data_IF_225351413782
#
_entry.id   IF_225351413782
#
_cell.length_a   1.000
_cell.length_b   1.000
_cell.length_c   1.000
_cell.angle_alpha   90.00
_cell.angle_beta   90.00
_cell.angle_gamma   90.00
#
_symmetry.space_group_name_H-M   'P 1'
#
loop_
_entity.id
_entity.type
_entity.pdbx_description
1 polymer ?
#
# COMPACT_ATOMS: atom_id res chain seq x y z
N UNK A 1 3.67 8.63 -7.89
CA UNK A 1 2.75 9.53 -8.63
C UNK A 1 1.78 10.45 -7.81
N UNK A 2 2.19 11.80 -8.25
CA UNK A 2 1.54 12.95 -7.64
C UNK A 2 0.17 12.94 -7.11
N UNK A 3 -0.71 12.09 -7.78
CA UNK A 3 -2.07 11.85 -8.18
C UNK A 3 -3.03 12.99 -8.31
N UNK A 4 -2.49 14.23 -9.50
CA UNK A 4 -2.59 15.15 -10.14
C UNK A 4 -2.99 14.64 -11.35
N UNK A 5 -3.64 15.38 -12.22
CA UNK A 5 -4.86 16.84 -11.70
C UNK A 5 -6.24 16.02 -11.38
N UNK A 6 -6.79 16.51 -10.20
CA UNK A 6 -8.18 16.09 -9.87
C UNK A 6 -8.91 17.13 -9.58
N UNK A 7 -10.09 17.27 -9.64
CA UNK A 7 -11.04 18.28 -9.95
C UNK A 7 -11.13 19.28 -8.58
N UNK A 8 -10.97 18.73 -7.41
CA UNK A 8 -10.99 19.75 -6.46
C UNK A 8 -9.34 20.07 -5.70
N UNK A 9 -8.53 19.75 -6.39
CA UNK A 9 -7.06 20.24 -6.09
C UNK A 9 -6.42 21.12 -6.84
N UNK A 10 -6.00 22.00 -6.30
CA UNK A 10 -5.72 23.37 -7.44
C UNK A 10 -4.07 23.70 -7.89
N UNK A 11 -3.78 22.39 -7.73
CA UNK A 11 -2.45 21.83 -7.89
C UNK A 11 -1.39 20.76 -7.14
N UNK A 12 -0.34 20.20 -7.39
CA UNK A 12 0.31 19.10 -6.68
C UNK A 12 0.86 19.34 -5.72
N UNK A 13 1.05 20.71 -5.36
CA UNK A 13 1.43 21.11 -3.95
C UNK A 13 0.55 20.90 -2.84
N UNK A 14 -0.74 21.22 -3.13
CA UNK A 14 -1.65 20.76 -2.55
C UNK A 14 -1.88 19.19 -1.90
N UNK A 15 -1.95 18.34 -3.29
CA UNK A 15 -1.72 17.16 -3.02
C UNK A 15 -0.16 16.48 -2.19
N UNK A 16 0.69 17.12 -2.62
CA UNK A 16 1.82 16.89 -1.45
C UNK A 16 1.51 16.83 0.01
N UNK A 17 1.10 18.66 0.23
CA UNK A 17 0.45 18.84 1.51
C UNK A 17 0.02 17.77 2.63
N UNK A 18 -1.34 17.78 1.55
CA UNK A 18 -2.38 16.61 2.20
C UNK A 18 -1.40 15.06 2.26
N UNK A 19 -0.76 14.79 1.61
CA UNK A 19 0.37 13.25 1.89
C UNK A 19 0.84 13.25 2.65
N UNK A 20 1.88 14.57 2.91
CA UNK A 20 2.36 15.07 4.12
C UNK A 20 1.85 14.64 5.49
N UNK A 21 0.99 15.35 5.92
CA UNK A 21 -0.42 15.54 6.62
C UNK A 21 -0.75 13.91 7.30
N UNK A 22 -1.14 13.44 6.45
CA UNK A 22 -1.64 12.10 6.38
C UNK A 22 -0.65 11.53 6.48
N UNK A 23 0.87 11.30 6.33
CA UNK A 23 1.72 10.56 6.53
C UNK A 23 2.57 10.97 7.93
N UNK A 24 2.05 11.44 8.56
CA UNK A 24 2.36 12.24 9.72
C UNK A 24 1.36 11.76 11.18
N UNK A 25 -0.18 11.69 10.62
CA UNK A 25 -0.69 11.16 11.35
C UNK A 25 -0.77 9.75 11.47
N UNK A 26 -0.10 9.32 10.80
CA UNK A 26 0.34 7.53 10.49
C UNK A 26 1.54 7.65 11.34
N UNK A 27 1.99 8.40 11.57
CA UNK A 27 3.83 8.06 11.93
C UNK A 27 4.51 7.40 10.76
N UNK A 28 4.62 8.26 9.96
CA UNK A 28 5.57 7.54 8.42
C UNK A 28 6.66 8.60 8.51
N UNK A 29 7.96 7.52 8.71
CA UNK A 29 9.36 8.33 9.17
C UNK A 29 9.55 8.99 7.96
N UNK A 30 9.58 8.00 6.48
CA UNK A 30 9.91 8.87 5.16
C UNK A 30 8.74 8.81 4.27
N UNK A 31 8.47 9.78 3.10
CA UNK A 31 7.28 9.57 2.30
C UNK A 31 8.00 10.27 1.16
N UNK A 32 8.48 9.41 0.33
CA UNK A 32 9.41 9.69 -0.90
C UNK A 32 8.26 9.42 -2.47
N UNK A 33 8.91 10.43 -2.82
CA UNK A 33 7.56 10.11 -4.18
C UNK A 33 8.47 10.27 -5.43
N UNK A 34 8.48 9.07 -6.71
CA UNK A 34 9.11 8.57 -7.34
C UNK A 34 8.27 9.82 -8.61
N UNK A 35 7.39 10.59 -8.83
CA UNK A 35 7.21 11.58 -9.77
C UNK A 35 6.13 10.89 -11.24
N UNK A 36 6.15 9.45 -10.78
CA UNK A 36 5.39 9.27 -12.39
C UNK A 36 4.41 9.47 -12.69
N UNK A 37 4.08 9.18 -13.80
CA UNK A 37 2.99 9.71 -14.69
C UNK A 37 1.81 9.23 -14.06
N UNK A 38 1.40 10.24 -13.42
CA UNK A 38 -0.50 9.85 -12.71
C UNK A 38 -1.25 9.92 -14.19
N UNK A 39 -2.38 8.54 -13.76
CA UNK A 39 -3.27 7.98 -14.95
C UNK A 39 -2.48 7.38 -15.96
N UNK A 40 -1.46 7.70 -16.67
CA UNK A 40 -0.71 7.36 -17.60
C UNK A 40 0.79 6.02 -16.84
N UNK A 41 0.29 6.02 -15.38
CA UNK A 41 1.25 4.61 -14.57
C UNK A 41 1.59 3.32 -15.83
N UNK A 42 2.46 3.28 -16.18
CA UNK A 42 3.11 1.40 -16.55
C UNK A 42 3.75 1.19 -16.15
N UNK A 43 3.97 -0.37 -16.28
CA UNK A 43 4.53 -1.08 -15.61
C UNK A 43 5.92 -1.22 -17.06
N UNK A 44 6.79 -0.65 -16.63
CA UNK A 44 8.33 -0.15 -17.91
C UNK A 44 9.29 -0.86 -16.90
N UNK A 45 10.44 -0.84 -17.86
CA UNK A 45 11.64 -0.92 -17.51
C UNK A 45 12.16 -0.10 -15.71
N UNK A 46 11.90 1.20 -16.53
CA UNK A 46 12.56 2.51 -15.75
C UNK A 46 11.53 2.50 -14.67
N UNK A 47 10.52 2.29 -14.68
CA UNK A 47 9.62 2.37 -13.63
C UNK A 47 10.11 1.29 -12.64
N UNK A 48 10.26 -0.21 -13.02
CA UNK A 48 10.29 -0.72 -11.89
C UNK A 48 12.31 -0.73 -11.05
N UNK A 49 13.05 -0.25 -12.27
CA UNK A 49 14.30 0.28 -11.61
C UNK A 49 14.48 1.64 -10.76
N UNK A 50 13.28 2.34 -10.79
CA UNK A 50 13.23 3.29 -10.04
C UNK A 50 12.72 3.32 -8.20
N UNK A 51 11.55 2.12 -8.94
CA UNK A 51 11.38 1.25 -7.48
C UNK A 51 11.89 0.31 -6.68
N UNK A 52 12.94 -0.16 -7.56
CA UNK A 52 14.13 -1.26 -7.08
C UNK A 52 15.15 -0.32 -5.90
N UNK A 53 15.55 0.99 -6.45
CA UNK A 53 16.18 1.56 -5.98
C UNK A 53 16.22 2.48 -4.74
N UNK A 54 14.96 2.72 -4.42
CA UNK A 54 14.04 2.99 -2.77
C UNK A 54 14.03 2.10 -2.21
N UNK A 55 14.29 0.51 -2.72
CA UNK A 55 14.04 -0.93 -2.14
C UNK A 55 15.49 -0.90 -1.85
N UNK A 56 16.29 -0.17 -2.19
CA UNK A 56 17.86 -0.75 -1.81
C UNK A 56 18.27 0.17 -1.20
N UNK A 57 17.94 1.42 -0.77
CA UNK A 57 18.36 2.88 0.00
C UNK A 57 17.92 2.79 1.27
N UNK A 58 16.57 1.97 1.25
CA UNK A 58 15.93 1.73 2.50
C UNK A 58 15.72 0.70 3.16
N UNK A 59 16.02 -0.55 2.43
CA UNK A 59 16.40 -1.67 2.50
C UNK A 59 15.10 -2.34 3.59
N UNK A 60 13.88 -2.19 2.59
CA UNK A 60 12.83 -3.14 3.88
C UNK A 60 12.93 -4.36 3.82
N UNK A 61 12.32 -4.68 4.72
CA UNK A 61 12.41 -6.28 5.18
C UNK A 61 10.71 -6.53 4.99
N UNK A 62 9.97 -6.17 4.95
CA UNK A 62 8.33 -5.95 3.94
C UNK A 62 8.06 -5.00 3.39
N UNK A 63 7.61 -5.57 2.01
CA UNK A 63 6.74 -4.62 1.50
C UNK A 63 5.54 -4.87 1.68
N UNK A 64 4.59 -3.43 1.59
CA UNK A 64 3.30 -3.43 1.12
C UNK A 64 2.58 -3.27 -0.22
N UNK A 65 2.06 -3.90 -1.19
CA UNK A 65 2.14 -3.18 -2.33
C UNK A 65 0.34 -3.27 -2.40
N UNK A 66 -0.24 -2.78 -3.51
CA UNK A 66 -1.57 -2.60 -3.70
C UNK A 66 -2.16 -4.19 -4.74
N UNK A 67 -3.14 -4.64 -4.38
CA UNK A 67 -3.73 -5.80 -4.69
C UNK A 67 -4.26 -6.02 -5.94
N UNK A 68 -3.86 -6.15 -7.07
CA UNK A 68 -5.01 -6.77 -8.25
C UNK A 68 -5.85 -5.71 -9.25
N UNK A 69 -6.47 -5.77 -9.51
CA UNK A 69 -7.27 -4.82 -10.32
C UNK A 69 -8.26 -4.17 -9.41
N UNK A 70 -8.45 -2.72 -9.44
CA UNK A 70 -10.09 -2.32 -8.86
C UNK A 70 -10.51 -1.71 -9.82
N UNK A 71 -11.74 -2.55 -9.76
CA UNK A 71 -13.07 -2.66 -10.49
C UNK A 71 -13.59 -0.96 -10.43
N UNK A 72 -13.55 0.01 -11.72
CA UNK A 72 -14.06 1.22 -12.11
C UNK A 72 -13.07 1.98 -11.55
N UNK A 73 -12.03 1.88 -11.17
CA UNK A 73 -10.73 2.76 -10.93
C UNK A 73 -9.75 2.98 -11.54
N UNK A 74 -8.67 3.51 -11.20
CA UNK A 74 -7.57 3.73 -12.16
C UNK A 74 -6.96 2.61 -12.39
N UNK A 75 -6.58 2.80 -13.61
CA UNK A 75 -5.84 1.57 -14.28
C UNK A 75 -4.28 1.31 -14.08
N UNK A 76 -4.05 2.86 -13.01
CA UNK A 76 -2.64 2.72 -12.73
C UNK A 76 -2.15 1.94 -11.01
N UNK A 77 -3.42 1.82 -10.66
CA UNK A 77 -3.65 0.77 -9.34
C UNK A 77 -3.12 -1.10 -9.82
N UNK A 78 -3.37 -1.54 -11.08
CA UNK A 78 -2.92 -2.80 -11.61
C UNK A 78 -1.34 -2.94 -12.16
N UNK A 79 -0.95 -1.49 -12.45
CA UNK A 79 0.06 -0.84 -13.26
C UNK A 79 1.24 -1.24 -11.65
N UNK A 80 0.59 -0.36 -10.92
CA UNK A 80 1.65 -0.05 -9.67
C UNK A 80 1.78 -1.03 -8.56
N UNK A 81 1.16 -2.55 -8.64
CA UNK A 81 0.74 -3.79 -8.45
C UNK A 81 2.49 -4.28 -9.36
N UNK A 82 1.89 -4.39 -10.41
CA UNK A 82 3.45 -5.15 -11.53
C UNK A 82 4.75 -4.34 -11.27
N UNK A 83 4.95 -3.16 -11.20
CA UNK A 83 5.72 -2.52 -10.90
C UNK A 83 6.30 -3.07 -9.84
N UNK A 84 5.69 -2.84 -8.44
CA UNK A 84 5.88 -3.60 -7.06
C UNK A 84 6.32 -5.17 -6.97
N UNK A 85 6.19 -5.87 -7.81
CA UNK A 85 6.17 -6.91 -7.43
C UNK A 85 7.93 -7.36 -8.40
N UNK A 86 7.85 -6.92 -9.68
CA UNK A 86 9.25 -6.40 -10.43
C UNK A 86 10.38 -5.72 -9.73
N UNK A 87 9.76 -4.71 -9.06
CA UNK A 87 10.74 -3.92 -7.88
C UNK A 87 11.15 -4.93 -6.65
N UNK A 88 10.55 -5.97 -6.24
CA UNK A 88 11.10 -6.75 -5.18
C UNK A 88 12.20 -7.79 -5.81
N UNK A 89 12.04 -7.52 -7.20
CA UNK A 89 12.41 -8.89 -7.90
C UNK A 89 13.81 -7.89 -8.05
N UNK A 90 13.57 -6.77 -8.55
CA UNK A 90 15.26 -6.08 -9.08
C UNK A 90 15.89 -5.36 -7.75
N UNK A 91 15.30 -5.77 -6.92
CA UNK A 91 15.78 -4.92 -5.80
C UNK A 91 17.08 -5.51 -5.19
N UNK A 92 17.29 -7.12 -5.37
CA UNK A 92 18.03 -8.39 -5.29
C UNK A 92 18.93 -8.85 -6.32
N UNK A 93 19.03 -8.14 -7.47
CA UNK A 93 19.82 -8.17 -8.68
C UNK A 93 21.39 -8.65 -8.28
N UNK A 94 22.13 -8.96 -9.06
CA UNK A 94 23.68 -8.77 -8.73
C UNK A 94 24.66 -8.46 -9.86
N UNK A 95 25.18 -7.51 -10.31
CA UNK A 95 26.15 -7.36 -11.86
C UNK A 95 25.42 -6.36 -12.29
N UNK A 96 24.28 -5.53 -11.49
CA UNK A 96 23.95 -4.54 -12.01
C UNK A 96 23.99 -3.17 -11.65
N UNK A 97 24.75 -2.95 -11.08
CA UNK A 97 25.43 -2.08 -10.04
C UNK A 97 25.24 -0.74 -10.46
N UNK A 98 25.33 0.07 -11.59
CA UNK A 98 25.59 0.78 -12.45
C UNK A 98 24.23 0.85 -12.79
N UNK A 99 22.77 0.02 -13.12
CA UNK A 99 21.61 0.61 -13.45
C UNK A 99 20.83 1.02 -11.71
N UNK A 100 21.72 0.73 -11.04
CA UNK A 100 21.17 0.98 -9.35
C UNK A 100 21.93 1.91 -8.57
N UNK A 101 22.61 2.93 -9.62
CA UNK A 101 23.73 3.68 -8.63
C UNK A 101 24.57 3.48 -7.73
N UNK A 102 25.08 1.94 -7.88
CA UNK A 102 26.04 1.25 -7.19
C UNK A 102 25.24 1.36 -5.81
N UNK A 103 24.11 1.53 -5.45
CA UNK A 103 23.32 1.00 -4.24
C UNK A 103 23.55 -0.77 -3.89
N UNK A 104 24.03 -0.95 -2.43
CA UNK A 104 24.02 -2.44 -2.04
C UNK A 104 22.39 -3.37 -2.60
N UNK A 105 22.80 -4.27 -2.83
CA UNK A 105 21.61 -5.18 -3.38
C UNK A 105 21.04 -5.50 -1.66
N UNK A 106 19.46 -5.36 -2.11
CA UNK A 106 18.58 -5.71 -0.71
C UNK A 106 18.05 -7.00 -1.90
N UNK A 107 17.27 -7.83 -0.65
CA UNK A 107 16.37 -8.96 -0.40
C UNK A 107 15.62 -8.57 0.31
N UNK A 108 14.40 -8.03 -0.11
CA UNK A 108 13.27 -8.02 0.84
C UNK A 108 12.43 -9.56 0.94
N UNK A 109 12.24 -9.54 2.36
CA UNK A 109 12.35 -11.10 3.06
C UNK A 109 10.46 -11.35 2.77
N UNK A 110 9.81 -10.65 2.86
CA UNK A 110 8.08 -10.60 2.89
C UNK A 110 7.65 -9.52 1.82
N UNK A 111 6.75 -9.69 0.99
CA UNK A 111 6.21 -8.85 0.15
C UNK A 111 4.55 -9.33 0.61
N UNK A 112 3.82 -8.51 0.61
CA UNK A 112 2.08 -8.20 0.99
C UNK A 112 1.68 -7.53 -0.05
N UNK A 113 0.01 -7.95 -0.36
CA UNK A 113 -0.88 -7.18 -1.01
C UNK A 113 -1.92 -6.56 0.04
N UNK A 114 -2.28 -5.44 -0.26
CA UNK A 114 -3.89 -4.95 0.46
C UNK A 114 -4.56 -4.75 -0.93
N UNK A 115 -5.54 -5.49 -0.47
CA UNK A 115 -6.87 -5.28 -1.75
C UNK A 115 -7.59 -3.53 -1.28
N UNK A 116 -8.15 -2.85 -2.57
CA UNK A 116 -8.40 -1.83 -2.36
C UNK A 116 -10.09 -2.03 -2.68
N UNK A 117 -10.71 -2.09 -1.22
CA UNK A 117 -12.01 -2.37 -0.96
C UNK A 117 -13.29 -1.07 -1.77
N UNK A 118 -12.68 -0.86 -2.70
CA UNK A 118 -13.76 0.56 -3.21
C UNK A 118 -14.52 -0.27 -4.15
N UNK A 119 -16.18 -0.39 -4.11
CA UNK A 119 -16.97 -0.84 -4.67
C UNK A 119 -17.21 -2.65 -4.79
N UNK A 120 -16.34 -3.04 -4.00
CA UNK A 120 -16.23 -5.04 -3.62
C UNK A 120 -15.08 -5.20 -2.51
N UNK A 121 -16.42 -6.16 -1.28
CA UNK A 121 -15.61 -6.78 -0.77
C UNK A 121 -14.72 -7.98 -0.95
N UNK A 122 -13.59 -8.07 -1.11
CA UNK A 122 -12.51 -8.80 -1.11
C UNK A 122 -12.84 -10.31 -0.37
N UNK A 123 -12.59 -11.41 -0.33
CA UNK A 123 -12.84 -12.47 0.32
C UNK A 123 -11.82 -12.39 1.04
N UNK A 124 -11.85 -13.11 2.28
CA UNK A 124 -10.93 -13.01 3.38
C UNK A 124 -10.45 -15.09 3.40
N UNK A 125 -11.01 -15.45 2.34
CA UNK A 125 -10.98 -17.14 2.19
C UNK A 125 -10.28 -16.73 0.76
N UNK A 126 -9.54 -16.46 0.20
CA UNK A 126 -8.29 -16.16 -0.19
C UNK A 126 -7.03 -17.41 -0.12
N UNK A 127 -6.57 -17.93 -0.53
CA UNK A 127 -5.05 -18.25 0.08
C UNK A 127 -4.23 -17.84 -0.14
N UNK A 128 -3.50 -17.85 0.85
CA UNK A 128 -2.60 -17.05 2.01
C UNK A 128 -2.72 -15.19 2.38
N UNK A 129 -4.33 -15.26 2.39
CA UNK A 129 -4.93 -14.27 3.27
C UNK A 129 -4.80 -14.62 4.69
N UNK A 130 -5.22 -13.35 5.07
CA UNK A 130 -4.72 -13.14 6.77
C UNK A 130 -5.39 -11.75 6.86
N UNK A 131 -5.60 -11.46 8.57
CA UNK A 131 -6.82 -10.66 8.83
C UNK A 131 -5.15 -10.12 9.65
N UNK A 132 -4.53 -8.43 9.74
CA UNK A 132 -4.31 -7.83 10.83
C UNK A 132 -4.90 -7.20 11.62
N UNK A 133 -4.51 -6.67 12.58
CA UNK A 133 -5.78 -6.22 13.92
C UNK A 133 -5.47 -4.94 13.96
N UNK A 134 -6.11 -4.16 13.66
CA UNK A 134 -5.86 -2.42 13.65
C UNK A 134 -6.56 -2.03 14.81
N UNK A 135 -7.69 -2.59 15.36
CA UNK A 135 -8.41 -2.05 16.55
C UNK A 135 -7.98 -1.25 17.46
N UNK A 136 -6.66 -1.03 17.62
CA UNK A 136 -5.89 -0.10 18.45
C UNK A 136 -5.73 1.54 17.14
N UNK A 137 -5.52 1.37 15.92
CA UNK A 137 -5.19 2.06 14.52
C UNK A 137 -6.39 2.72 13.86
N UNK A 138 -7.76 2.24 14.12
CA UNK A 138 -8.70 2.54 13.04
C UNK A 138 -8.84 3.68 12.96
N UNK A 139 -9.18 4.91 13.94
CA UNK A 139 -9.77 5.83 14.18
C UNK A 139 -8.05 6.95 13.66
N UNK A 140 -7.01 6.66 13.76
CA UNK A 140 -5.59 7.06 12.83
C UNK A 140 -5.78 7.28 11.50
N UNK A 141 -6.39 6.06 11.09
CA UNK A 141 -6.75 5.41 9.92
C UNK A 141 -7.76 6.32 9.21
N UNK A 142 -8.88 6.52 9.95
CA UNK A 142 -9.08 7.34 9.17
C UNK A 142 -9.25 9.08 9.21
N UNK A 143 -8.39 9.34 9.92
CA UNK A 143 -8.13 10.67 10.21
C UNK A 143 -6.95 10.88 9.05
N UNK A 144 -6.08 9.90 8.79
CA UNK A 144 -5.37 10.01 7.69
C UNK A 144 -5.78 10.24 6.30
N UNK A 145 -7.21 9.53 6.08
CA UNK A 145 -7.70 9.69 4.88
C UNK A 145 -8.87 11.18 4.66
N UNK A 146 -9.06 11.68 5.79
CA UNK A 146 -9.98 12.85 6.06
C UNK A 146 -8.37 14.07 5.76
N UNK A 147 -7.56 13.75 6.09
CA UNK A 147 -6.57 14.43 5.55
C UNK A 147 -6.15 15.26 4.12
N UNK A 148 -6.67 14.53 3.46
CA UNK A 148 -7.01 14.39 1.84
C UNK A 148 -8.12 15.28 1.41
N UNK A 149 -8.08 16.66 1.78
CA UNK A 149 -9.61 17.25 1.67
C UNK A 149 -9.48 17.20 0.34
N UNK A 150 -8.92 17.53 -0.34
CA UNK A 150 -9.07 17.78 -2.07
C UNK A 150 -9.79 16.40 -2.71
N UNK A 151 -9.40 15.30 -2.08
CA UNK A 151 -9.84 13.90 -2.47
C UNK A 151 -11.55 13.35 -1.49
N UNK A 152 -10.94 13.83 -0.88
CA UNK A 152 -12.36 13.07 0.76
C UNK A 152 -12.76 14.30 1.26
N UNK A 153 -13.51 15.40 0.60
CA UNK A 153 -14.21 16.34 1.05
C UNK A 153 -15.16 16.08 2.07
N UNK A 154 -15.38 16.92 3.31
CA UNK A 154 -16.82 16.50 4.52
C UNK A 154 -17.80 16.02 3.71
N UNK A 155 -18.04 16.61 2.53
CA UNK A 155 -19.43 15.82 1.85
C UNK A 155 -19.54 14.25 1.16
N UNK A 156 -18.17 13.76 0.97
CA UNK A 156 -17.94 12.78 0.73
C UNK A 156 -18.36 11.48 1.86
N UNK A 157 -18.86 11.84 2.80
CA UNK A 157 -19.39 10.96 4.01
C UNK A 157 -19.01 9.56 3.86
N UNK A 158 -19.65 9.21 2.68
CA UNK A 158 -19.90 8.11 2.40
C UNK A 158 -18.43 6.97 2.35
N UNK A 159 -17.65 7.27 1.96
CA UNK A 159 -16.42 6.87 1.93
C UNK A 159 -15.50 6.51 3.35
N UNK A 160 -16.00 7.74 3.95
CA UNK A 160 -15.45 6.89 5.97
C UNK A 160 -16.18 6.04 6.32
N UNK A 161 -17.60 6.13 5.96
CA UNK A 161 -18.64 5.21 6.49
C UNK A 161 -18.21 3.69 5.95
N UNK A 162 -18.06 3.67 5.06
CA UNK A 162 -17.59 2.40 4.06
C UNK A 162 -15.76 2.10 4.46
N UNK A 163 -14.75 2.61 4.21
CA UNK A 163 -14.01 2.23 4.95
C UNK A 163 -14.00 1.87 6.61
N UNK A 164 -14.46 2.67 7.27
CA UNK A 164 -14.86 1.66 8.85
C UNK A 164 -15.64 0.69 8.68
N UNK A 165 -16.80 0.72 8.11
CA UNK A 165 -17.75 -0.59 7.94
C UNK A 165 -16.84 -1.84 7.82
N UNK A 166 -15.99 -1.59 6.68
CA UNK A 166 -15.13 -3.24 6.02
C UNK A 166 -13.95 -3.42 7.19
N UNK A 167 -13.60 -2.56 7.62
CA UNK A 167 -12.81 -2.86 8.35
C UNK A 167 -12.89 -3.29 10.30
N UNK A 168 -14.36 -2.92 10.22
CA UNK A 168 -15.38 -3.38 11.35
C UNK A 168 -16.03 -4.80 11.08
N UNK A 169 -16.57 -5.33 10.10
CA UNK A 169 -17.36 -6.53 9.17
C UNK A 169 -15.87 -7.32 9.13
N UNK A 170 -14.55 -7.24 8.98
CA UNK A 170 -13.23 -8.06 9.09
C UNK A 170 -12.92 -8.29 10.01
N UNK A 171 -12.97 -7.44 11.24
CA UNK A 171 -12.55 -7.28 12.45
C UNK A 171 -13.64 -8.35 13.25
N UNK A 172 -14.89 -8.17 13.22
CA UNK A 172 -15.77 -8.92 14.00
C UNK A 172 -15.67 -10.28 13.27
N UNK A 173 -15.94 -10.87 12.44
CA UNK A 173 -16.00 -11.83 11.74
C UNK A 173 -14.57 -12.87 12.31
N UNK A 174 -13.81 -12.37 12.87
CA UNK A 174 -12.22 -12.29 13.98
C UNK A 174 -11.89 -12.61 14.91
N UNK A 175 -13.29 -12.24 15.78
CA UNK A 175 -13.38 -11.62 17.27
C UNK A 175 -12.32 -10.19 17.26
N UNK A 176 -12.32 -9.63 16.49
CA UNK A 176 -11.33 -8.40 16.81
C UNK A 176 -12.48 -7.29 16.56
N UNK A 177 -12.08 -5.71 16.96
CA UNK A 177 -12.85 -4.85 16.77
C UNK A 177 -12.97 -4.26 15.22
N UNK A 178 -11.41 -4.21 14.88
CA UNK A 178 -11.07 -3.84 13.62
C UNK A 178 -10.19 -4.53 13.04
N UNK A 179 -9.99 -5.17 11.56
CA UNK A 179 -8.89 -5.45 10.85
C UNK A 179 -8.92 -5.20 9.65
N UNK A 180 -7.74 -5.37 9.03
CA UNK A 180 -7.53 -5.10 7.56
C UNK A 180 -6.92 -6.21 6.89
N UNK A 181 -7.29 -6.79 5.46
CA UNK A 181 -7.21 -8.01 4.77
C UNK A 181 -5.86 -7.81 4.52
N UNK A 182 -4.72 -8.63 4.40
CA UNK A 182 -3.80 -8.94 3.51
C UNK A 182 -3.66 -10.24 2.84
N UNK A 183 -2.48 -10.07 1.95
CA UNK A 183 -3.06 -11.24 1.22
C UNK A 183 -1.19 -11.64 1.05
N UNK A 184 -0.52 -12.68 1.49
CA UNK A 184 0.81 -12.85 0.56
C UNK A 184 1.17 -13.97 -0.35
N UNK A 185 1.28 -13.41 -1.45
CA UNK A 185 1.99 -14.30 -2.43
C UNK A 185 2.41 -15.53 -2.91
N UNK A 186 3.34 -16.14 -1.00
CA UNK A 186 3.87 -17.36 -1.25
C UNK A 186 3.15 -17.21 0.46
N UNK A 187 3.41 -19.12 0.77
CA UNK A 187 2.97 -19.52 2.13
C UNK A 187 4.42 -18.60 3.21
N UNK A 188 3.67 -18.48 4.08
CA UNK A 188 4.05 -17.50 5.66
C UNK A 188 5.06 -18.58 6.06
N UNK A 189 5.96 -18.89 6.28
CA UNK A 189 6.96 -19.53 6.80
C UNK A 189 6.82 -19.02 8.84
N UNK A 190 6.23 -20.17 9.64
CA UNK A 190 6.03 -20.02 10.96
C UNK A 190 7.37 -20.99 11.28
N UNK A 191 7.95 -20.15 12.39
CA UNK A 191 9.18 -20.84 13.03
C UNK A 191 8.45 -21.84 14.31
N UNK A 192 7.62 -21.44 14.81
CA UNK A 192 6.65 -21.99 15.64
C UNK A 192 5.25 -21.74 15.92
N UNK A 193 4.33 -23.14 15.65
CA UNK A 193 2.98 -22.30 15.16
C UNK A 193 2.55 -21.97 16.86
N UNK A 194 3.14 -22.33 17.85
CA UNK A 194 2.53 -22.48 19.25
C UNK A 194 2.87 -20.51 19.51
N UNK A 195 3.94 -20.50 19.16
CA UNK A 195 4.16 -18.86 19.23
C UNK A 195 3.32 -17.90 18.66
N UNK A 196 3.15 -18.43 18.06
CA UNK A 196 1.87 -17.26 16.90
C UNK A 196 0.75 -17.31 17.41
N UNK A 197 -0.05 -18.90 17.78
CA UNK A 197 -1.42 -19.09 18.05
C UNK A 197 -1.79 -19.47 19.69
N UNK A 198 -0.77 -19.61 20.12
CA UNK A 198 -0.64 -19.82 21.85
C UNK A 198 -0.20 -18.29 22.88
N UNK A 199 -0.91 -18.46 23.82
CA UNK A 199 -0.74 -17.47 24.70
C UNK A 199 1.19 -17.63 25.28
#
# INVERSE_FOLDING_TARGET
TDGEPTPLSPGPEVRAEEARVAGEILGVHVRENLDLPNRKLFDCYEHRVALAKVFRRYRPSIVLGIADKTPMASPDHWQAMQITDAGVFYSRLTKWDEEFDNLPVHTVKQQLWYPLGFGSLKSADSPGSFINDISGCLEQKLDSIKAYKTQFPASKKRVFTLVESQARLLGQTHNIEAGELLISPKPIVVQDIVKVFGE
#
